data_IF_580254473962
#
_entry.id   IF_580254473962
#
_cell.length_a   1.000
_cell.length_b   1.000
_cell.length_c   1.000
_cell.angle_alpha   90.00
_cell.angle_beta   90.00
_cell.angle_gamma   90.00
#
_symmetry.space_group_name_H-M   'P 1'
#
loop_
_entity.id
_entity.type
_entity.pdbx_description
1 polymer ?
#
# COMPACT_ATOMS: atom_id res chain seq x y z
N UNK A 1 4.77 -14.21 40.70
CA UNK A 1 4.38 -12.58 39.46
C UNK A 1 5.76 -12.40 38.35
N UNK A 2 5.76 -12.78 37.02
CA UNK A 2 6.55 -12.54 36.17
C UNK A 2 7.17 -11.27 35.94
N UNK A 3 8.21 -10.80 36.59
CA UNK A 3 9.00 -10.15 36.81
C UNK A 3 9.27 -9.10 35.36
N UNK A 4 8.87 -7.90 34.93
CA UNK A 4 9.15 -7.04 33.88
C UNK A 4 10.52 -6.99 33.42
N UNK A 5 10.91 -7.28 32.32
CA UNK A 5 12.53 -7.10 31.64
C UNK A 5 12.39 -5.98 31.52
N UNK A 6 13.03 -4.67 31.88
CA UNK A 6 13.49 -3.39 31.32
C UNK A 6 14.14 -3.76 30.59
N UNK A 7 14.24 -3.43 28.81
CA UNK A 7 14.85 -3.52 27.87
C UNK A 7 15.49 -1.61 28.24
N UNK A 8 16.64 -1.84 28.72
CA UNK A 8 17.60 -0.43 28.94
C UNK A 8 18.29 -0.02 27.43
N UNK A 9 17.65 0.93 26.47
CA UNK A 9 18.53 1.25 25.15
C UNK A 9 19.97 1.88 25.65
N UNK A 10 21.07 1.43 25.08
CA UNK A 10 22.67 1.69 24.63
C UNK A 10 22.51 2.98 24.63
N UNK A 11 23.00 3.99 25.72
CA UNK A 11 23.63 5.69 25.60
C UNK A 11 24.13 5.61 24.51
N UNK A 12 23.50 6.58 23.86
CA UNK A 12 24.35 6.99 22.34
C UNK A 12 25.88 6.91 22.22
N UNK A 13 25.88 5.83 21.64
CA UNK A 13 27.85 5.77 21.24
C UNK A 13 27.45 6.03 19.64
N UNK A 14 28.32 7.41 20.15
CA UNK A 14 28.16 7.85 18.21
C UNK A 14 29.84 7.32 17.74
N UNK A 15 29.43 6.39 17.18
CA UNK A 15 30.46 5.49 15.90
C UNK A 15 29.50 5.40 14.21
N UNK A 16 29.42 6.02 13.67
CA UNK A 16 28.49 6.12 12.52
C UNK A 16 28.08 7.66 12.10
N UNK A 17 28.39 8.30 11.21
CA UNK A 17 27.49 9.42 10.88
C UNK A 17 26.58 8.87 10.14
N UNK A 18 25.20 9.48 10.74
CA UNK A 18 23.77 9.51 10.25
C UNK A 18 23.72 9.30 8.96
N UNK A 19 23.52 8.00 8.36
CA UNK A 19 23.40 7.90 6.71
C UNK A 19 21.86 9.17 6.67
N UNK A 20 21.50 10.07 5.56
CA UNK A 20 20.59 10.67 5.66
C UNK A 20 19.42 9.78 5.71
N UNK A 21 18.87 9.51 6.61
CA UNK A 21 17.63 8.86 6.74
C UNK A 21 16.15 10.01 6.58
N UNK A 22 15.77 9.62 5.48
CA UNK A 22 14.66 10.40 5.01
C UNK A 22 13.50 10.77 6.73
N UNK A 23 12.66 11.42 6.49
CA UNK A 23 12.04 11.74 7.85
C UNK A 23 11.35 10.63 7.37
N UNK A 24 10.19 10.62 8.48
CA UNK A 24 8.86 10.13 8.54
C UNK A 24 8.21 10.42 7.84
N UNK A 25 8.03 12.20 7.86
CA UNK A 25 6.73 12.86 6.92
C UNK A 25 7.42 12.39 5.47
N UNK A 26 8.53 12.47 5.16
CA UNK A 26 8.82 12.33 3.50
C UNK A 26 9.01 10.85 3.20
N UNK A 27 8.82 10.12 3.78
CA UNK A 27 8.26 8.48 3.94
C UNK A 27 7.23 8.62 3.54
N UNK A 28 5.97 9.19 4.08
CA UNK A 28 4.71 9.17 4.00
C UNK A 28 4.34 9.91 2.84
N UNK A 29 5.19 10.67 2.35
CA UNK A 29 4.74 11.87 1.15
C UNK A 29 5.25 10.36 -0.32
N UNK A 30 5.99 9.99 0.25
CA UNK A 30 6.57 9.40 -1.41
C UNK A 30 5.49 7.73 -0.99
N UNK A 31 5.54 7.50 -0.23
CA UNK A 31 4.32 6.26 0.28
C UNK A 31 2.74 6.68 -0.24
N UNK A 32 2.67 7.98 -0.27
CA UNK A 32 1.27 8.36 -1.16
C UNK A 32 1.13 8.93 -2.77
N UNK A 33 2.45 9.70 -2.63
CA UNK A 33 2.26 9.74 -4.14
C UNK A 33 2.53 8.13 -4.76
N UNK A 34 3.29 7.52 -4.82
CA UNK A 34 3.40 5.69 -5.28
C UNK A 34 1.86 4.85 -5.31
N UNK A 35 1.35 5.00 -3.71
CA UNK A 35 -0.20 4.41 -4.05
C UNK A 35 -0.65 5.21 -4.87
N UNK A 36 -1.01 6.69 -5.02
CA UNK A 36 -2.07 7.52 -6.17
C UNK A 36 -1.56 6.82 -7.42
N UNK A 37 -0.32 6.39 -7.81
CA UNK A 37 0.10 6.52 -9.42
C UNK A 37 -0.30 4.70 -9.47
N UNK A 38 -0.03 4.14 -8.46
CA UNK A 38 -0.53 2.70 -8.36
C UNK A 38 -1.62 2.38 -8.74
N UNK A 39 -2.66 3.67 -8.08
CA UNK A 39 -4.56 3.48 -8.13
C UNK A 39 -4.64 3.71 -9.54
N UNK A 40 -3.98 4.53 -10.34
CA UNK A 40 -4.24 5.03 -11.72
C UNK A 40 -4.15 4.02 -12.60
N UNK A 41 -2.84 3.54 -12.31
CA UNK A 41 -2.36 2.56 -13.03
C UNK A 41 -3.52 1.38 -13.70
N UNK A 42 -3.93 0.94 -12.00
CA UNK A 42 -4.23 -0.29 -11.65
C UNK A 42 -6.01 -0.04 -12.08
N UNK A 43 -5.87 1.00 -12.25
CA UNK A 43 -7.85 1.65 -12.83
C UNK A 43 -7.57 1.54 -14.84
N UNK A 44 -6.67 2.15 -15.46
CA UNK A 44 -6.29 1.57 -16.65
C UNK A 44 -6.21 -0.01 -16.87
N UNK A 45 -5.54 -0.81 -15.95
CA UNK A 45 -5.16 -1.92 -16.31
C UNK A 45 -6.93 -2.55 -16.52
N UNK A 46 -7.85 -2.68 -15.70
CA UNK A 46 -8.98 -3.08 -15.41
C UNK A 46 -10.11 -2.54 -16.45
N UNK A 47 -9.90 -1.45 -17.51
CA UNK A 47 -10.17 -0.71 -18.75
C UNK A 47 -9.66 -1.80 -19.60
N UNK A 48 -8.80 -1.66 -20.18
CA UNK A 48 -8.22 -2.72 -20.72
C UNK A 48 -8.47 -4.03 -20.91
N UNK A 49 -8.35 -4.53 -19.86
CA UNK A 49 -9.74 -6.03 -19.63
C UNK A 49 -10.88 -5.80 -19.92
N UNK A 50 -11.49 -4.71 -19.67
CA UNK A 50 -12.85 -4.85 -20.21
C UNK A 50 -12.93 -4.88 -21.74
N UNK A 51 -11.85 -4.17 -22.50
CA UNK A 51 -12.06 -4.27 -23.80
C UNK A 51 -11.53 -5.61 -24.14
N UNK A 52 -10.90 -5.99 -23.42
CA UNK A 52 -10.34 -7.27 -24.26
C UNK A 52 -11.23 -8.53 -23.73
N UNK A 53 -12.59 -8.22 -23.03
CA UNK A 53 -13.55 -9.53 -23.03
C UNK A 53 -13.97 -9.18 -24.19
N UNK A 54 -14.34 -8.00 -24.93
CA UNK A 54 -14.86 -7.25 -26.71
C UNK A 54 -14.27 -8.25 -27.47
N UNK A 55 -12.79 -8.69 -27.55
CA UNK A 55 -11.91 -8.63 -28.12
C UNK A 55 -11.80 -10.21 -28.36
N UNK A 56 -11.55 -11.19 -27.28
CA UNK A 56 -11.50 -12.18 -26.91
C UNK A 56 -12.23 -12.96 -26.14
N UNK A 57 -13.52 -13.52 -26.32
CA UNK A 57 -14.99 -13.83 -25.58
C UNK A 57 -14.63 -14.99 -25.24
N UNK A 58 -13.40 -16.05 -26.09
CA UNK A 58 -13.22 -17.57 -25.69
C UNK A 58 -12.40 -17.27 -24.28
N UNK A 59 -11.80 -15.65 -23.74
CA UNK A 59 -10.84 -15.85 -23.08
C UNK A 59 -11.66 -15.33 -21.49
N UNK A 60 -13.17 -15.05 -21.64
CA UNK A 60 -13.55 -14.24 -20.90
C UNK A 60 -13.98 -14.74 -19.34
N UNK A 61 -13.79 -15.80 -19.13
CA UNK A 61 -14.08 -16.57 -17.31
C UNK A 61 -12.35 -16.26 -17.25
N UNK A 62 -11.07 -16.08 -17.94
CA UNK A 62 -9.77 -15.76 -17.36
C UNK A 62 -9.96 -14.25 -17.01
N UNK A 63 -10.30 -13.93 -17.92
CA UNK A 63 -10.50 -12.03 -18.10
C UNK A 63 -10.82 -11.77 -16.57
N UNK A 64 -12.49 -12.08 -16.80
CA UNK A 64 -13.19 -11.71 -15.56
C UNK A 64 -12.59 -12.02 -14.28
N UNK A 65 -11.82 -13.23 -14.12
CA UNK A 65 -11.34 -13.56 -12.66
C UNK A 65 -10.39 -12.39 -12.57
N UNK A 66 -9.28 -12.06 -13.50
CA UNK A 66 -8.57 -10.79 -13.42
C UNK A 66 -9.36 -9.82 -12.98
N UNK A 67 -10.04 -9.22 -13.58
CA UNK A 67 -11.02 -8.28 -12.99
C UNK A 67 -11.59 -8.18 -11.76
N UNK A 68 -11.93 -9.13 -11.21
CA UNK A 68 -12.55 -9.53 -10.10
C UNK A 68 -10.99 -9.77 -8.81
N UNK A 69 -9.92 -10.03 -9.61
CA UNK A 69 -9.02 -9.99 -8.21
C UNK A 69 -8.47 -8.74 -8.47
N UNK A 70 -8.41 -8.00 -9.25
CA UNK A 70 -8.55 -6.17 -8.76
C UNK A 70 -8.99 -5.51 -8.31
N UNK A 71 -10.93 -5.95 -8.49
CA UNK A 71 -11.48 -5.69 -7.41
C UNK A 71 -10.88 -5.80 -5.69
N UNK A 72 -10.72 -6.57 -5.55
CA UNK A 72 -10.36 -6.86 -3.84
C UNK A 72 -9.44 -6.55 -3.69
N UNK A 73 -7.87 -6.74 -4.58
CA UNK A 73 -7.44 -6.02 -4.19
C UNK A 73 -7.27 -4.03 -3.49
N UNK A 74 -8.08 -3.77 -4.96
CA UNK A 74 -8.73 -2.38 -4.27
C UNK A 74 -9.44 -2.12 -2.74
N UNK A 75 -10.31 -3.23 -2.69
CA UNK A 75 -11.15 -2.53 -1.38
C UNK A 75 -10.31 -2.94 -0.63
N UNK A 76 -9.70 -4.11 -0.35
CA UNK A 76 -8.31 -4.36 0.84
C UNK A 76 -7.61 -2.63 0.89
N UNK A 77 -6.67 -2.19 -0.03
CA UNK A 77 -6.34 -1.36 -0.30
C UNK A 77 -6.93 0.07 0.23
N UNK A 78 -8.34 -0.02 0.30
CA UNK A 78 -9.08 1.54 0.50
C UNK A 78 -9.15 1.05 1.76
N UNK A 79 -9.79 -0.12 2.34
CA UNK A 79 -10.04 -0.19 3.80
C UNK A 79 -9.06 -0.01 4.89
N UNK A 80 -7.18 -0.66 4.22
CA UNK A 80 -6.54 -0.11 5.03
C UNK A 80 -5.76 1.29 4.82
N UNK A 81 -6.48 2.05 4.22
CA UNK A 81 -6.24 3.26 3.67
C UNK A 81 -7.04 4.01 4.80
N UNK A 82 -8.22 3.61 4.69
CA UNK A 82 -9.59 3.96 5.94
C UNK A 82 -9.06 4.16 7.06
N UNK A 83 -8.38 2.82 7.48
CA UNK A 83 -7.85 2.31 8.69
C UNK A 83 -6.63 3.41 9.33
N UNK A 84 -5.63 3.56 8.20
CA UNK A 84 -4.47 4.47 8.48
C UNK A 84 -5.02 5.43 8.81
N UNK A 85 -5.90 6.71 7.69
CA UNK A 85 -6.73 7.73 8.38
C UNK A 85 -7.15 7.76 9.65
N UNK A 86 -8.04 7.32 9.78
CA UNK A 86 -8.36 7.16 11.20
C UNK A 86 -7.56 7.25 12.27
N UNK A 87 -6.38 6.07 12.13
CA UNK A 87 -5.42 6.47 13.26
C UNK A 87 -4.96 7.76 13.87
N UNK A 88 -4.52 8.38 12.49
CA UNK A 88 -4.15 9.41 12.29
C UNK A 88 -5.28 10.98 12.67
N UNK A 89 -6.56 10.73 13.24
CA UNK A 89 -7.21 11.46 13.08
C UNK A 89 -7.65 12.39 11.96
N UNK A 90 -7.58 11.52 10.99
CA UNK A 90 -8.13 12.93 9.56
C UNK A 90 -9.51 12.10 9.20
N UNK A 91 -10.15 11.46 9.76
CA UNK A 91 -11.54 11.11 9.68
C UNK A 91 -12.35 11.18 10.87
#
# INVERSE_FOLDING_TARGET
MPSAQVIQFPGSRKTTPPRPVKSAAEIGFEALEVSSQTQTDTCFARDDLREMLQISPDKKAAIANRIYSLRENFVDAQISLTKLLKQMGRT
#
